data_IF_107376584473
#
_entry.id   IF_107376584473
#
_cell.length_a   1.000
_cell.length_b   1.000
_cell.length_c   1.000
_cell.angle_alpha   90.00
_cell.angle_beta   90.00
_cell.angle_gamma   90.00
#
_symmetry.space_group_name_H-M   'P 1'
#
loop_
_entity.id
_entity.type
_entity.pdbx_description
1 polymer ?
#
# COMPACT_ATOMS: atom_id res chain seq x y z
N UNK A 1 -22.82 -3.30 -2.83
CA UNK A 1 -21.65 -3.11 -2.34
C UNK A 1 -20.28 -3.56 -2.46
N UNK A 2 -19.73 -3.49 -3.24
CA UNK A 2 -18.47 -3.51 -4.28
C UNK A 2 -17.33 -4.12 -3.74
N UNK A 3 -17.23 -5.70 -3.50
CA UNK A 3 -15.87 -5.84 -3.14
C UNK A 3 -14.95 -5.65 -3.74
N UNK A 4 -13.60 -5.53 -3.54
CA UNK A 4 -12.06 -5.10 -4.29
C UNK A 4 -12.57 -5.61 -5.15
N UNK A 5 -11.91 -5.32 -6.50
CA UNK A 5 -12.06 -5.89 -7.82
C UNK A 5 -10.79 -7.13 -7.73
N UNK A 6 -12.01 -8.55 -7.40
CA UNK A 6 -11.55 -9.53 -8.23
C UNK A 6 -9.87 -10.01 -9.39
N UNK A 7 -9.95 -9.25 -10.00
CA UNK A 7 -9.64 -9.26 -11.45
C UNK A 7 -7.65 -8.58 -11.30
N UNK A 8 -7.83 -8.00 -10.25
CA UNK A 8 -6.77 -6.80 -10.48
C UNK A 8 -5.86 -7.67 -9.15
N UNK A 9 -4.16 -7.89 -9.59
CA UNK A 9 -3.49 -8.80 -9.43
C UNK A 9 -2.66 -7.60 -8.55
N UNK A 10 -2.66 -7.73 -7.43
CA UNK A 10 -1.77 -6.43 -5.75
C UNK A 10 -0.45 -6.73 -6.38
N UNK A 11 0.31 -5.94 -6.50
CA UNK A 11 1.91 -5.87 -6.49
C UNK A 11 2.72 -6.75 -7.48
N UNK A 12 2.00 -7.19 -8.51
CA UNK A 12 2.12 -7.65 -9.69
C UNK A 12 3.55 -7.80 -10.50
N UNK A 13 4.12 -6.52 -10.36
CA UNK A 13 5.48 -6.51 -11.22
C UNK A 13 6.65 -6.58 -9.63
N UNK A 14 6.42 -6.73 -8.53
CA UNK A 14 7.44 -6.89 -7.59
C UNK A 14 7.26 -8.44 -7.23
N UNK A 15 5.95 -9.50 -7.37
CA UNK A 15 6.00 -10.41 -7.83
C UNK A 15 6.73 -11.39 -8.98
N UNK A 16 6.49 -10.81 -10.51
CA UNK A 16 7.35 -10.68 -11.29
C UNK A 16 8.84 -10.66 -11.81
N UNK A 17 9.44 -9.86 -10.48
CA UNK A 17 11.12 -9.78 -10.30
C UNK A 17 11.48 -10.38 -8.99
N UNK A 18 12.68 -11.62 -9.74
CA UNK A 18 12.87 -12.25 -8.50
C UNK A 18 14.41 -11.46 -7.95
N UNK A 19 14.35 -10.35 -7.44
CA UNK A 19 14.96 -9.59 -7.05
C UNK A 19 14.26 -9.48 -5.53
N UNK A 20 12.92 -9.15 -5.50
CA UNK A 20 12.27 -9.20 -4.59
C UNK A 20 11.69 -10.48 -4.01
N UNK A 21 12.01 -10.86 -2.46
CA UNK A 21 11.15 -12.30 -1.84
C UNK A 21 9.66 -12.38 -2.08
N UNK A 22 9.00 -13.53 -2.40
CA UNK A 22 8.00 -13.59 -2.49
C UNK A 22 7.01 -13.23 -1.29
N UNK A 23 7.37 -13.57 0.28
CA UNK A 23 7.46 -13.94 1.35
C UNK A 23 7.54 -12.10 1.89
N UNK A 24 8.57 -11.28 1.84
CA UNK A 24 8.71 -9.61 1.98
C UNK A 24 7.19 -9.08 1.17
N UNK A 25 7.20 -9.35 -0.08
CA UNK A 25 6.21 -9.03 -0.97
C UNK A 25 4.46 -9.16 -0.31
N UNK A 26 4.79 -10.47 0.30
CA UNK A 26 3.14 -10.66 1.03
C UNK A 26 3.01 -9.79 1.97
N UNK A 27 3.92 -9.52 2.57
CA UNK A 27 3.93 -8.61 3.83
C UNK A 27 3.28 -7.35 3.58
N UNK A 28 3.56 -7.02 2.20
CA UNK A 28 3.09 -5.41 1.83
C UNK A 28 1.66 -5.99 1.21
N UNK A 29 1.45 -6.65 0.45
CA UNK A 29 0.40 -7.03 0.40
C UNK A 29 -1.15 -7.47 1.62
N UNK A 30 -0.44 -8.23 2.47
CA UNK A 30 -1.66 -7.63 3.63
C UNK A 30 -1.28 -6.66 4.08
N UNK A 31 -0.67 -5.36 4.49
CA UNK A 31 -1.21 -3.85 4.24
C UNK A 31 -1.52 -3.84 3.60
N UNK A 32 -1.85 -3.92 2.17
CA UNK A 32 -3.49 -3.69 1.33
C UNK A 32 -4.64 -3.98 1.51
N UNK A 33 -4.35 -5.28 2.11
CA UNK A 33 -5.33 -5.85 1.85
C UNK A 33 -6.62 -5.57 3.19
N UNK A 34 -5.41 -5.32 4.15
CA UNK A 34 -5.85 -4.61 5.35
C UNK A 34 -6.86 -3.20 5.30
N UNK A 35 -6.12 -1.82 4.13
CA UNK A 35 -6.57 -1.10 4.15
C UNK A 35 -7.65 -1.53 3.12
N UNK A 36 -8.02 -2.31 2.32
CA UNK A 36 -9.31 -2.77 1.43
C UNK A 36 -10.10 -3.11 2.03
N UNK A 37 -9.98 -4.24 3.30
CA UNK A 37 -10.95 -3.92 4.39
C UNK A 37 -11.38 -3.42 5.05
N UNK A 38 -10.61 -2.33 5.58
CA UNK A 38 -10.90 -1.25 6.53
C UNK A 38 -11.89 -0.32 5.82
N UNK A 39 -11.49 0.03 3.95
CA UNK A 39 -12.48 1.01 3.48
C UNK A 39 -13.71 0.46 3.14
N UNK A 40 -13.41 -1.18 2.89
CA UNK A 40 -14.80 -1.83 2.61
C UNK A 40 -15.43 -1.23 4.00
N UNK A 41 -15.44 -1.13 5.04
CA UNK A 41 -16.52 -1.23 5.95
C UNK A 41 -16.81 0.34 6.03
N UNK A 42 -17.10 1.13 4.77
CA UNK A 42 -17.41 2.69 4.69
C UNK A 42 -16.55 3.53 5.64
N UNK A 43 -15.73 3.50 6.08
CA UNK A 43 -15.53 4.46 6.53
C UNK A 43 -15.94 5.93 6.51
N UNK A 44 -16.69 6.55 7.53
CA UNK A 44 -17.08 7.94 7.53
C UNK A 44 -16.28 9.24 7.53
N UNK A 45 -15.29 9.33 7.97
CA UNK A 45 -14.39 10.05 8.36
C UNK A 45 -12.92 9.93 7.16
N UNK A 46 -12.67 10.80 6.45
CA UNK A 46 -11.66 10.59 5.82
C UNK A 46 -10.13 10.81 6.46
N UNK A 47 -10.36 11.46 7.61
CA UNK A 47 -9.21 11.44 8.69
C UNK A 47 -8.38 10.32 8.69
N UNK A 48 -9.56 8.87 8.98
CA UNK A 48 -9.11 8.00 9.76
C UNK A 48 -8.80 6.74 8.20
N UNK A 49 -9.52 7.83 7.12
CA UNK A 49 -8.95 6.84 6.07
C UNK A 49 -7.06 7.36 5.36
N UNK A 50 -7.10 8.57 5.60
CA UNK A 50 -5.61 9.39 5.54
C UNK A 50 -4.70 8.39 6.46
N UNK A 51 -5.16 8.38 8.01
CA UNK A 51 -4.37 7.85 9.19
C UNK A 51 -3.88 6.69 8.61
N UNK A 52 -4.59 5.56 7.91
CA UNK A 52 -4.47 4.52 7.75
C UNK A 52 -3.51 4.48 6.22
N UNK A 53 -3.77 5.05 5.70
CA UNK A 53 -2.80 5.62 4.50
C UNK A 53 -1.44 5.69 4.92
N UNK A 54 -1.21 6.48 6.01
CA UNK A 54 0.33 6.92 6.33
C UNK A 54 0.86 5.57 7.24
N UNK A 55 -0.37 4.75 8.13
CA UNK A 55 0.07 3.55 8.74
C UNK A 55 0.58 2.33 7.83
N UNK A 56 -0.32 1.99 6.84
CA UNK A 56 0.42 1.47 5.97
C UNK A 56 1.75 1.62 5.13
N UNK A 57 2.28 3.16 4.75
CA UNK A 57 3.39 3.19 4.40
C UNK A 57 4.45 3.32 5.16
N UNK A 58 4.05 3.88 6.50
CA UNK A 58 5.33 3.57 7.76
C UNK A 58 5.30 2.51 7.85
N UNK A 59 4.96 1.23 7.56
CA UNK A 59 4.75 -0.05 7.66
C UNK A 59 5.52 -0.87 6.93
N UNK A 60 5.15 -0.35 5.50
CA UNK A 60 5.67 -0.79 4.29
C UNK A 60 7.21 -0.49 4.51
N UNK A 61 7.93 1.03 4.89
CA UNK A 61 8.58 1.47 5.35
C UNK A 61 10.09 0.85 6.22
N UNK A 62 9.13 0.60 6.86
CA UNK A 62 9.65 -0.78 8.07
C UNK A 62 10.65 -2.07 7.84
N UNK A 63 10.03 -2.07 6.33
CA UNK A 63 10.68 -3.49 5.69
C UNK A 63 12.28 -3.31 5.21
N UNK A 64 11.77 -2.34 5.08
CA UNK A 64 13.69 -2.13 4.61
C UNK A 64 14.57 -2.63 5.21
N UNK A 65 14.77 -2.80 6.17
CA UNK A 65 15.84 -3.76 6.64
C UNK A 65 15.89 -5.31 6.73
N UNK A 66 14.35 -5.91 6.83
CA UNK A 66 14.43 -7.16 6.39
C UNK A 66 14.74 -7.54 5.10
N UNK A 67 14.63 -6.77 3.98
CA UNK A 67 14.85 -6.76 2.39
C UNK A 67 16.19 -6.53 2.38
N UNK A 68 17.31 -5.87 2.85
CA UNK A 68 18.39 -6.20 3.15
C UNK A 68 19.04 -6.91 3.57
N UNK A 69 18.52 -7.94 5.08
CA UNK A 69 18.89 -8.89 5.00
C UNK A 69 18.49 -10.38 4.18
N UNK A 70 17.59 -9.75 3.31
CA UNK A 70 17.38 -11.49 2.40
C UNK A 70 17.83 -10.57 0.89
N UNK A 71 19.10 -10.27 1.36
CA UNK A 71 19.94 -9.71 -0.35
C UNK A 71 19.34 -8.61 -1.34
N UNK A 72 17.87 -8.06 -1.17
CA UNK A 72 17.25 -8.00 -1.69
C UNK A 72 17.19 -5.91 -1.42
N UNK A 73 16.18 -4.67 -1.56
CA UNK A 73 15.76 -3.43 -1.33
C UNK A 73 14.66 -3.06 -1.28
N UNK A 74 13.95 -2.74 -0.19
CA UNK A 74 12.79 -2.30 -0.34
C UNK A 74 13.21 -0.37 -1.13
N UNK A 75 13.56 -0.32 -2.64
CA UNK A 75 13.46 0.90 -3.33
C UNK A 75 12.65 1.33 -3.36
N UNK A 76 13.24 2.59 -4.50
CA UNK A 76 12.01 3.68 -5.35
C UNK A 76 10.93 2.67 -6.34
N UNK A 77 11.26 1.30 -6.79
CA UNK A 77 10.67 0.44 -7.56
C UNK A 77 9.54 -0.12 -6.99
N UNK A 78 10.07 -0.58 -5.46
CA UNK A 78 9.12 -1.13 -4.73
C UNK A 78 8.08 0.04 -4.26
N UNK A 79 8.42 1.22 -3.93
CA UNK A 79 7.65 2.24 -3.23
C UNK A 79 6.69 2.82 -4.31
N UNK A 80 6.91 2.91 -5.79
CA UNK A 80 5.83 3.44 -6.71
C UNK A 80 5.32 2.09 -7.03
N UNK A 81 5.34 0.92 -6.73
CA UNK A 81 4.42 -0.05 -7.23
C UNK A 81 3.35 -0.07 -5.85
N UNK A 82 4.09 -0.08 -4.42
CA UNK A 82 2.81 0.15 -3.26
C UNK A 82 2.13 1.02 -3.61
N UNK A 83 2.54 3.08 -3.71
CA UNK A 83 1.64 3.91 -4.04
C UNK A 83 0.47 3.64 -5.50
N UNK A 84 1.40 3.06 -6.50
CA UNK A 84 0.06 2.51 -7.90
C UNK A 84 -1.01 1.94 -7.07
N UNK A 85 -0.66 1.21 -6.31
CA UNK A 85 -1.69 0.01 -5.80
C UNK A 85 -2.82 0.93 -5.20
N UNK A 86 -2.13 1.53 -4.27
CA UNK A 86 -2.98 2.22 -3.38
C UNK A 86 -3.45 3.37 -4.76
N UNK A 87 -3.14 3.81 -4.96
CA UNK A 87 -4.06 5.01 -5.90
C UNK A 87 -5.24 4.02 -6.71
N UNK A 88 -4.90 3.09 -7.25
CA UNK A 88 -5.91 2.39 -7.85
C UNK A 88 -7.06 1.43 -6.50
N UNK A 89 -7.12 0.98 -5.48
CA UNK A 89 -7.78 0.94 -4.80
C UNK A 89 -8.78 2.04 -4.10
N UNK A 90 -8.11 3.39 -3.80
CA UNK A 90 -8.71 5.09 -3.69
C UNK A 90 -9.49 5.23 -4.68
N UNK A 91 -9.43 5.25 -6.01
CA UNK A 91 -10.03 5.24 -7.38
C UNK A 91 -11.36 4.09 -7.11
N UNK A 92 -10.75 3.04 -7.51
CA UNK A 92 -11.98 1.73 -7.28
C UNK A 92 -13.21 2.53 -6.10
N UNK A 93 -12.42 2.40 -5.30
CA UNK A 93 -13.46 2.84 -4.10
C UNK A 93 -14.49 4.22 -4.05
N UNK A 94 -13.65 5.10 -5.26
CA UNK A 94 -14.44 6.41 -5.36
C UNK A 94 -13.88 7.95 -4.00
N UNK A 95 -12.99 7.08 -3.39
CA UNK A 95 -12.03 7.82 -2.32
C UNK A 95 -12.06 9.47 -2.17
N UNK A 96 -13.09 10.24 -1.81
CA UNK A 96 -12.22 11.54 -2.16
C UNK A 96 -10.85 12.33 -1.41
N UNK A 97 -10.05 11.63 -1.72
CA UNK A 97 -8.64 11.42 -0.94
C UNK A 97 -7.42 11.65 -2.44
N UNK A 98 -7.02 12.80 -2.18
CA UNK A 98 -5.52 13.27 -2.66
C UNK A 98 -4.53 12.28 -1.99
N UNK A 99 -3.81 11.27 -2.69
CA UNK A 99 -2.55 10.66 -1.96
C UNK A 99 -1.55 11.62 -1.37
N UNK A 100 -1.13 12.56 -2.58
CA UNK A 100 -0.19 13.16 -2.81
C UNK A 100 -0.30 14.63 -1.37
N UNK A 101 -1.87 14.69 -1.27
CA UNK A 101 -2.15 15.85 0.22
C UNK A 101 -1.93 14.61 1.19
N UNK A 102 -2.50 13.85 1.64
CA UNK A 102 -2.94 13.04 2.37
C UNK A 102 -1.54 12.62 3.12
N UNK A 103 -0.36 12.45 1.94
CA UNK A 103 1.29 12.05 2.62
C UNK A 103 2.13 13.58 2.54
N UNK A 104 1.47 14.89 2.53
CA UNK A 104 2.35 15.85 2.61
C UNK A 104 1.44 16.72 3.81
N UNK A 105 0.49 16.33 4.32
CA UNK A 105 0.07 16.78 5.02
C UNK A 105 0.58 16.56 6.65
N UNK A 106 1.47 14.64 6.88
CA UNK A 106 1.78 14.27 7.62
C UNK A 106 3.82 14.69 7.34
N UNK A 107 3.82 15.61 8.14
CA UNK A 107 5.64 15.87 8.38
C UNK A 107 6.08 14.33 8.17
N UNK A 108 6.87 14.23 7.50
CA UNK A 108 7.90 12.60 7.38
C UNK A 108 9.05 13.69 8.89
N UNK A 109 8.94 13.19 9.44
CA UNK A 109 10.11 13.09 10.94
C UNK A 109 11.22 12.36 10.72
#
# INVERSE_FOLDING_TARGET
MDSFDDQHILLEELYEDSFYPDFLIDKIKYLLEDFINFVEQKPKNMADVGDKIYDLIQNANSLQYEFLDNDSEYDNIARECLIRNLEYIIQWFHLPINLEEALAEREWD
#
